data_IF_091532197997
#
_entry.id   IF_091532197997
#
_cell.length_a   1.000
_cell.length_b   1.000
_cell.length_c   1.000
_cell.angle_alpha   90.00
_cell.angle_beta   90.00
_cell.angle_gamma   90.00
#
_symmetry.space_group_name_H-M   'P 1'
#
loop_
_entity.id
_entity.type
_entity.pdbx_description
1 polymer ?
#
# COMPACT_ATOMS: atom_id res chain seq x y z
N UNK A 1 -2.06 -4.50 15.47
CA UNK A 1 -1.77 -2.82 14.33
C UNK A 1 -3.48 -2.89 13.44
N UNK A 2 -4.31 -2.03 13.61
CA UNK A 2 -5.62 -2.07 12.77
C UNK A 2 -5.04 -0.60 11.69
N UNK A 3 -5.10 -1.33 10.26
CA UNK A 3 -4.58 -0.89 9.49
C UNK A 3 -5.75 0.97 8.88
N UNK A 4 -6.93 0.52 9.85
CA UNK A 4 -7.97 1.46 9.10
C UNK A 4 -7.68 2.93 10.10
N UNK A 5 -7.19 2.41 11.00
CA UNK A 5 -6.42 3.59 12.33
C UNK A 5 -5.37 4.28 12.02
N UNK A 6 -4.77 4.10 10.87
CA UNK A 6 -3.45 4.26 10.71
C UNK A 6 -4.18 5.67 8.77
N UNK A 7 -4.97 4.39 8.69
CA UNK A 7 -5.35 5.00 7.05
C UNK A 7 -5.91 6.34 6.99
N UNK A 8 -6.22 6.87 8.86
CA UNK A 8 -7.15 7.89 8.65
C UNK A 8 -6.45 8.98 8.34
N UNK A 9 -5.31 8.75 8.62
CA UNK A 9 -3.60 9.85 8.74
C UNK A 9 -3.14 9.91 6.99
N UNK A 10 -4.23 9.18 6.37
CA UNK A 10 -3.57 9.17 4.85
C UNK A 10 -4.90 10.15 4.01
N UNK A 11 -4.68 10.57 3.31
CA UNK A 11 -5.18 11.19 2.05
C UNK A 11 -5.93 10.08 1.37
N UNK A 12 -5.73 8.54 1.65
CA UNK A 12 -6.86 7.20 0.93
C UNK A 12 -8.22 7.74 1.06
N UNK A 13 -9.07 7.48 0.41
CA UNK A 13 -10.36 7.40 0.61
C UNK A 13 -10.64 6.04 1.84
N UNK A 14 -11.46 6.83 2.52
CA UNK A 14 -11.88 6.32 3.64
C UNK A 14 -12.97 5.16 3.56
N UNK A 15 -13.31 5.48 2.55
CA UNK A 15 -14.84 4.67 2.41
C UNK A 15 -14.39 3.26 1.78
N UNK A 16 -13.44 2.66 1.16
CA UNK A 16 -13.08 1.60 0.59
C UNK A 16 -12.79 0.98 1.32
N UNK A 17 -12.73 -0.85 0.84
CA UNK A 17 -11.88 -1.62 1.81
C UNK A 17 -10.66 -1.81 1.51
N UNK A 18 -9.96 -2.21 2.24
CA UNK A 18 -8.67 -2.37 2.88
C UNK A 18 -8.25 -3.51 2.27
N UNK A 19 -6.88 -3.75 1.71
CA UNK A 19 -6.27 -5.00 1.20
C UNK A 19 -4.85 -4.85 1.98
N UNK A 20 -4.62 -5.43 2.96
CA UNK A 20 -3.69 -5.50 4.00
C UNK A 20 -2.76 -6.75 3.92
N UNK A 21 -1.10 -6.35 3.39
CA UNK A 21 -0.27 -7.18 3.21
C UNK A 21 0.97 -6.74 4.37
N UNK A 22 1.03 -7.31 5.30
CA UNK A 22 2.24 -7.45 6.50
C UNK A 22 3.50 -8.22 5.58
N UNK A 23 4.49 -7.37 5.11
CA UNK A 23 5.27 -7.63 4.58
C UNK A 23 6.72 -7.36 5.07
N UNK A 24 6.50 -7.60 6.26
CA UNK A 24 7.63 -6.95 7.72
C UNK A 24 8.64 -8.51 7.53
N UNK A 25 8.26 -9.67 7.31
CA UNK A 25 8.62 -10.47 7.32
C UNK A 25 9.14 -11.50 6.08
N UNK A 26 8.80 -10.99 4.82
CA UNK A 26 9.09 -11.65 4.09
C UNK A 26 10.52 -11.20 3.40
N UNK A 27 11.29 -11.81 2.81
CA UNK A 27 12.82 -11.47 2.26
C UNK A 27 12.83 -10.64 0.86
N UNK A 28 13.28 -9.68 0.78
CA UNK A 28 13.28 -9.05 -0.78
C UNK A 28 13.88 -10.37 -1.71
N UNK A 29 13.00 -10.39 -3.06
CA UNK A 29 12.22 -9.35 -3.42
C UNK A 29 11.16 -9.84 -3.45
N UNK A 30 10.61 -10.44 -2.40
CA UNK A 30 8.90 -10.59 -2.58
C UNK A 30 7.94 -9.58 -1.99
N UNK A 31 8.16 -8.93 -1.03
CA UNK A 31 7.32 -7.65 -0.91
C UNK A 31 7.14 -7.11 -2.15
N UNK A 32 8.14 -6.68 -3.21
CA UNK A 32 7.82 -6.07 -4.23
C UNK A 32 6.85 -6.68 -5.39
N UNK A 33 7.59 -8.05 -5.24
CA UNK A 33 6.89 -9.69 -5.94
C UNK A 33 4.78 -9.05 -5.80
N UNK A 34 4.96 -9.64 -4.48
CA UNK A 34 3.65 -9.70 -3.86
C UNK A 34 2.89 -8.24 -3.84
N UNK A 35 3.43 -7.25 -3.87
CA UNK A 35 2.36 -6.25 -4.17
C UNK A 35 2.33 -6.03 -5.40
N UNK A 36 3.19 -5.93 -6.32
CA UNK A 36 2.59 -5.84 -7.70
C UNK A 36 1.50 -7.09 -8.13
N UNK A 37 1.81 -8.26 -7.87
CA UNK A 37 0.52 -9.01 -7.79
C UNK A 37 -0.70 -8.67 -7.64
N UNK A 38 -1.01 -7.91 -6.40
CA UNK A 38 -2.33 -7.54 -5.92
C UNK A 38 -2.49 -6.63 -6.82
N UNK A 39 -1.39 -5.22 -6.81
CA UNK A 39 -1.73 -4.28 -7.74
C UNK A 39 -2.72 -4.34 -8.98
N UNK A 40 -1.97 -5.55 -9.86
CA UNK A 40 -2.94 -6.20 -10.71
C UNK A 40 -4.39 -6.42 -10.97
N UNK A 41 -4.63 -6.60 -9.59
CA UNK A 41 -6.03 -6.92 -8.80
C UNK A 41 -6.86 -5.48 -8.70
N UNK A 42 -5.91 -4.63 -8.09
CA UNK A 42 -6.79 -3.88 -7.61
C UNK A 42 -7.84 -2.71 -8.30
N UNK A 43 -8.69 -2.65 -7.66
CA UNK A 43 -10.07 -2.48 -8.31
C UNK A 43 -10.22 -0.34 -7.11
N UNK A 44 -11.48 0.01 -8.09
CA UNK A 44 -11.75 1.24 -7.66
C UNK A 44 -12.07 1.66 -6.34
N UNK A 45 -12.88 0.12 -5.64
CA UNK A 45 -13.14 -0.16 -4.26
C UNK A 45 -12.50 0.06 -3.05
N UNK A 46 -11.01 -0.72 -3.06
CA UNK A 46 -9.73 -1.24 -2.34
C UNK A 46 -8.77 -0.12 -2.47
N UNK A 47 -8.24 0.19 -1.33
CA UNK A 47 -7.51 0.82 -0.72
C UNK A 47 -5.76 -0.52 -0.50
N UNK A 48 -5.16 -0.91 -1.15
CA UNK A 48 -3.87 -1.67 -0.75
C UNK A 48 -2.93 -0.89 0.47
N UNK A 49 -2.86 -1.56 1.13
CA UNK A 49 -1.71 -1.06 2.49
C UNK A 49 -1.10 -2.45 3.00
N UNK A 50 0.16 -1.54 2.45
CA UNK A 50 1.63 -2.70 2.66
C UNK A 50 2.52 -2.29 3.60
N UNK A 51 3.29 -2.84 4.94
CA UNK A 51 3.25 -2.83 6.00
C UNK A 51 4.79 -3.63 5.64
N UNK A 52 6.06 -2.20 5.95
CA UNK A 52 7.36 -3.09 5.90
C UNK A 52 7.98 -2.40 6.42
N UNK A 53 9.22 -3.26 6.95
CA UNK A 53 10.31 -2.81 7.97
C UNK A 53 10.80 -1.73 7.74
N UNK A 54 10.75 -1.03 6.32
CA UNK A 54 11.96 -0.21 5.61
C UNK A 54 11.04 0.65 4.48
N UNK A 55 11.21 1.58 3.93
CA UNK A 55 10.90 2.59 2.78
C UNK A 55 10.75 1.15 1.85
N UNK A 56 10.08 1.53 0.64
CA UNK A 56 10.33 0.89 -0.10
C UNK A 56 10.42 1.06 -1.35
N UNK A 57 11.62 1.55 -1.31
CA UNK A 57 11.87 2.55 -2.58
C UNK A 57 11.86 2.06 -3.90
N UNK A 58 12.17 1.12 -4.20
CA UNK A 58 11.78 0.15 -5.53
C UNK A 58 10.77 0.15 -5.66
N UNK A 59 9.65 0.15 -4.88
CA UNK A 59 8.15 -0.03 -5.46
C UNK A 59 7.55 1.60 -6.21
N UNK A 60 8.44 2.80 -5.54
CA UNK A 60 7.66 4.02 -6.20
C UNK A 60 7.41 4.07 -7.48
N UNK A 61 8.60 3.98 -8.16
CA UNK A 61 8.73 4.01 -9.50
C UNK A 61 7.91 3.23 -10.36
N UNK A 62 7.55 1.90 -9.71
CA UNK A 62 6.72 0.74 -10.34
C UNK A 62 5.13 1.39 -10.06
N UNK A 63 5.10 2.12 -8.70
CA UNK A 63 3.43 3.09 -8.79
C UNK A 63 2.95 4.12 -9.61
N UNK A 64 3.95 4.94 -9.66
CA UNK A 64 4.31 5.94 -10.65
C UNK A 64 4.00 5.15 -12.40
N UNK A 65 4.50 4.20 -12.73
CA UNK A 65 4.20 3.50 -14.07
C UNK A 65 2.91 3.38 -14.21
N UNK A 66 2.15 2.68 -13.15
CA UNK A 66 0.53 2.28 -13.11
C UNK A 66 -0.08 3.30 -13.00
N UNK A 67 -0.41 4.75 -12.51
CA UNK A 67 -0.95 5.86 -12.44
C UNK A 67 -1.52 5.76 -11.08
N UNK A 68 -1.17 4.78 -10.34
CA UNK A 68 -2.03 5.05 -8.75
C UNK A 68 -1.77 5.97 -7.94
N UNK A 69 -2.40 6.48 -7.11
CA UNK A 69 -2.24 7.32 -6.40
C UNK A 69 -0.99 6.29 -4.95
N UNK A 70 -0.34 6.78 -4.24
CA UNK A 70 0.23 6.47 -3.09
C UNK A 70 0.60 7.21 -1.63
N UNK A 71 0.66 6.88 -0.37
CA UNK A 71 1.64 7.71 0.42
C UNK A 71 1.87 6.68 0.85
N UNK A 72 3.34 7.04 1.69
CA UNK A 72 3.93 6.54 2.54
C UNK A 72 4.32 7.04 4.29
N UNK A 73 3.96 6.37 5.32
CA UNK A 73 4.61 6.87 6.89
C UNK A 73 4.90 5.67 7.51
N UNK A 74 5.91 6.41 8.35
CA UNK A 74 6.49 5.66 9.32
C UNK A 74 5.62 5.41 10.75
N UNK A 75 5.42 4.28 11.64
CA UNK A 75 5.26 4.21 12.34
C UNK A 75 5.80 3.08 13.58
N UNK A 76 5.16 3.26 14.60
CA UNK A 76 5.80 2.41 15.32
C UNK A 76 6.21 0.78 15.22
N UNK A 77 5.19 0.50 14.27
CA UNK A 77 5.11 -0.97 13.62
C UNK A 77 6.20 -1.68 12.23
N UNK A 78 6.32 0.03 12.02
CA UNK A 78 7.15 -0.20 10.61
C UNK A 78 6.51 0.81 9.55
N UNK A 79 6.77 0.87 8.56
CA UNK A 79 6.68 2.23 7.51
C UNK A 79 5.60 0.84 6.64
N UNK A 80 4.03 1.95 6.49
CA UNK A 80 2.73 2.44 5.64
C UNK A 80 2.34 2.42 5.09
N UNK A 81 2.42 1.49 3.76
CA UNK A 81 2.29 2.43 2.40
C UNK A 81 1.00 2.16 1.56
N UNK A 82 0.42 3.01 1.34
CA UNK A 82 -1.13 3.08 1.26
C UNK A 82 -1.63 3.25 -0.01
N UNK A 83 -1.91 2.45 -0.99
CA UNK A 83 -1.87 2.30 -2.47
C UNK A 83 -3.94 2.26 -3.02
N UNK A 84 -3.99 3.56 -3.80
CA UNK A 84 -5.16 2.94 -4.36
C UNK A 84 -5.40 4.03 -5.69
N UNK A 85 -6.14 3.59 -6.65
CA UNK A 85 -6.67 4.06 -8.02
C UNK A 85 -7.12 5.21 -7.36
N UNK A 86 -6.20 6.83 -7.89
CA UNK A 86 -7.42 7.60 -7.92
C UNK A 86 -8.67 8.11 -8.64
N UNK A 87 -8.46 7.46 -9.94
CA UNK A 87 -9.75 7.88 -10.32
C UNK A 87 -10.96 6.62 -10.39
N UNK A 88 -10.62 5.76 -9.60
CA UNK A 88 -11.72 4.37 -9.03
C UNK A 88 -13.18 5.34 -8.19
N UNK A 89 -14.01 4.48 -8.50
CA UNK A 89 -15.30 4.62 -8.18
C UNK A 89 -15.68 3.44 -7.12
#
# INVERSE_FOLDING_TARGET
MHPETHLAEFDAPSDRAIDFLDARDLPPPEPLQETMTRLADLDGETVFVQLNDRVPQFLFPKLDEQGVAYETKETDDGVLTAIWDPDGE
#
